data_IF_371010498767
#
_entry.id   IF_371010498767
#
_cell.length_a   1.000
_cell.length_b   1.000
_cell.length_c   1.000
_cell.angle_alpha   90.00
_cell.angle_beta   90.00
_cell.angle_gamma   90.00
#
_symmetry.space_group_name_H-M   'P 1'
#
loop_
_entity.id
_entity.type
_entity.pdbx_description
1 polymer ?
#
# COMPACT_ATOMS: atom_id res chain seq x y z
N UNK A 1 14.36 -35.55 11.00
CA UNK A 1 15.55 -33.98 10.93
C UNK A 1 14.36 -33.38 11.66
N UNK A 2 14.90 -32.77 13.05
CA UNK A 2 14.08 -31.53 13.59
C UNK A 2 14.43 -30.62 12.76
N UNK A 3 13.49 -29.18 12.82
CA UNK A 3 13.55 -28.20 11.82
C UNK A 3 14.51 -27.35 12.92
N UNK A 4 15.79 -26.33 12.66
CA UNK A 4 16.63 -25.90 13.38
C UNK A 4 15.78 -24.43 13.96
N UNK A 5 16.37 -24.57 15.45
CA UNK A 5 15.55 -23.10 16.13
C UNK A 5 15.30 -22.07 15.63
N UNK A 6 16.59 -21.48 14.33
CA UNK A 6 16.41 -20.55 13.85
C UNK A 6 15.30 -20.00 13.10
N UNK A 7 14.42 -21.21 12.74
CA UNK A 7 12.98 -21.22 12.06
C UNK A 7 11.84 -21.33 12.82
N UNK A 8 11.98 -21.77 13.79
CA UNK A 8 11.05 -21.51 14.77
C UNK A 8 10.79 -20.29 15.26
N UNK A 9 12.08 -19.13 15.38
CA UNK A 9 11.33 -17.88 15.91
C UNK A 9 10.92 -16.90 15.22
N UNK A 10 10.60 -17.43 14.01
CA UNK A 10 10.04 -16.56 13.15
C UNK A 10 8.64 -17.27 13.30
N UNK A 11 8.10 -17.80 13.68
CA UNK A 11 6.70 -17.67 14.01
C UNK A 11 6.10 -17.20 15.37
N UNK A 12 7.41 -16.42 16.54
CA UNK A 12 6.28 -15.74 16.98
C UNK A 12 6.76 -14.18 17.19
N UNK A 13 5.89 -13.45 15.74
CA UNK A 13 5.91 -11.70 16.00
C UNK A 13 4.49 -12.15 15.58
N UNK A 14 3.27 -12.12 17.09
CA UNK A 14 2.26 -11.86 16.88
C UNK A 14 1.61 -10.20 16.28
N UNK A 15 1.81 -10.34 15.05
CA UNK A 15 1.49 -9.52 14.21
C UNK A 15 -0.29 -9.52 14.71
N UNK A 16 -0.79 -8.01 15.41
CA UNK A 16 -2.42 -7.70 15.24
C UNK A 16 -3.43 -7.62 14.26
N UNK A 17 -2.36 -7.57 13.33
CA UNK A 17 -2.87 -7.03 11.70
C UNK A 17 -2.18 -7.94 10.74
N UNK A 18 -2.80 -8.37 9.82
CA UNK A 18 -1.93 -9.14 8.79
C UNK A 18 -2.78 -8.66 7.40
N UNK A 19 -2.10 -8.21 6.36
CA UNK A 19 -2.30 -7.66 5.00
C UNK A 19 -2.04 -8.08 3.93
N UNK A 20 -3.27 -9.51 3.26
CA UNK A 20 -2.90 -10.26 1.89
C UNK A 20 -2.84 -9.22 0.78
N UNK A 21 -1.17 -9.41 0.25
CA UNK A 21 -0.97 -8.79 -1.10
C UNK A 21 -0.49 -7.04 -0.56
N UNK A 22 0.39 -6.65 -1.30
CA UNK A 22 1.63 -5.63 -1.38
C UNK A 22 1.06 -4.77 -2.93
N UNK A 23 -0.59 -4.87 -3.16
CA UNK A 23 -0.95 -3.63 -4.24
C UNK A 23 -0.65 -2.48 -3.58
N UNK A 24 -1.76 -1.29 -4.48
CA UNK A 24 -2.12 0.05 -3.79
C UNK A 24 -2.71 0.11 -2.57
N UNK A 25 -3.37 -0.57 -2.47
CA UNK A 25 -4.73 -1.32 -1.58
C UNK A 25 -4.21 -1.39 -0.22
N UNK A 26 -3.14 -2.67 -0.36
CA UNK A 26 -2.55 -3.29 0.71
C UNK A 26 -1.42 -2.21 1.62
N UNK A 27 -0.99 -1.70 0.35
CA UNK A 27 0.62 -0.60 1.46
C UNK A 27 0.26 0.34 1.53
N UNK A 28 -1.32 1.10 1.05
CA UNK A 28 -1.44 2.55 1.35
C UNK A 28 -2.52 2.05 2.98
N UNK A 29 -2.76 0.76 3.30
CA UNK A 29 -3.58 0.36 4.47
C UNK A 29 -2.58 0.14 5.18
N UNK A 30 -1.17 -0.62 4.87
CA UNK A 30 0.15 -1.31 6.23
C UNK A 30 1.03 0.52 6.50
N UNK A 31 0.41 1.96 5.47
CA UNK A 31 0.97 2.84 5.67
C UNK A 31 0.47 3.87 6.87
N UNK A 32 -1.05 3.12 6.33
CA UNK A 32 -2.05 4.01 7.45
C UNK A 32 -1.88 3.75 8.99
N UNK A 33 -1.67 2.40 8.91
CA UNK A 33 -1.66 1.40 10.27
C UNK A 33 -0.64 1.74 11.31
N UNK A 34 0.43 1.78 10.20
CA UNK A 34 1.73 2.31 10.88
C UNK A 34 1.76 4.00 11.48
N UNK A 35 1.20 5.10 10.58
CA UNK A 35 0.81 6.22 10.98
C UNK A 35 0.38 6.40 11.96
N UNK A 36 -0.43 5.18 12.79
CA UNK A 36 -1.60 5.88 14.01
C UNK A 36 -0.88 4.53 14.89
N UNK A 37 0.62 4.43 14.72
CA UNK A 37 1.30 3.13 15.61
C UNK A 37 0.97 1.88 15.76
N UNK A 38 -0.16 1.21 15.18
CA UNK A 38 -0.70 0.19 14.70
C UNK A 38 0.32 -0.56 14.09
N UNK A 39 1.01 -2.38 14.32
CA UNK A 39 1.78 -2.64 13.74
C UNK A 39 1.06 -3.53 12.87
N UNK A 40 1.75 -3.90 11.70
CA UNK A 40 0.78 -4.72 10.49
C UNK A 40 2.15 -5.64 10.16
N UNK A 41 1.13 -6.35 9.24
CA UNK A 41 2.39 -7.63 8.25
C UNK A 41 1.82 -7.48 6.95
N UNK A 42 2.12 -7.15 6.27
CA UNK A 42 2.11 -7.38 4.71
C UNK A 42 2.85 -8.40 4.00
N UNK A 43 1.98 -9.59 3.43
CA UNK A 43 2.18 -10.16 2.84
C UNK A 43 2.02 -10.56 1.37
N UNK A 44 2.75 -11.01 0.23
CA UNK A 44 2.79 -10.88 -0.64
C UNK A 44 3.41 -11.82 -1.73
N UNK A 45 2.43 -12.43 -2.23
CA UNK A 45 2.76 -13.85 -3.09
C UNK A 45 3.61 -14.14 -4.37
N UNK A 46 4.02 -12.52 -4.77
CA UNK A 46 4.83 -12.71 -5.46
C UNK A 46 6.12 -12.37 -5.21
N UNK A 47 7.37 -12.95 -5.93
CA UNK A 47 8.70 -13.01 -5.51
C UNK A 47 9.37 -11.03 -5.47
N UNK A 48 8.68 -10.37 -6.71
CA UNK A 48 9.25 -9.64 -7.38
C UNK A 48 7.81 -8.64 -7.21
N UNK A 49 7.99 -6.92 -6.63
CA UNK A 49 6.96 -5.94 -7.52
C UNK A 49 6.59 -5.88 -8.50
N UNK A 50 5.58 -5.94 -8.99
CA UNK A 50 4.89 -5.50 -10.29
C UNK A 50 5.30 -4.03 -10.53
N UNK A 51 5.79 -3.35 -10.66
CA UNK A 51 6.37 -1.89 -11.19
C UNK A 51 5.43 -1.83 -12.77
N UNK A 52 4.91 -2.57 -13.14
CA UNK A 52 4.06 -2.42 -14.59
C UNK A 52 3.29 -1.29 -14.46
N UNK A 53 3.58 -0.58 -15.63
CA UNK A 53 3.10 0.71 -15.79
C UNK A 53 1.56 0.73 -16.09
N UNK A 54 0.63 0.88 -15.14
CA UNK A 54 -0.58 1.02 -15.66
C UNK A 54 -0.76 2.30 -14.80
N UNK A 55 -1.95 3.07 -15.67
CA UNK A 55 -2.46 4.59 -15.96
C UNK A 55 -3.65 4.44 -15.23
N UNK A 56 -3.91 4.99 -13.56
CA UNK A 56 -5.93 5.08 -13.60
C UNK A 56 -6.24 6.29 -13.25
N UNK A 57 -7.40 6.44 -13.15
CA UNK A 57 -7.84 7.79 -13.37
C UNK A 57 -8.65 7.29 -11.59
N UNK A 58 -8.46 8.73 -10.89
CA UNK A 58 -9.27 8.79 -9.32
C UNK A 58 -9.47 10.07 -8.87
N UNK A 59 -10.98 10.25 -8.23
CA UNK A 59 -11.38 11.57 -7.88
C UNK A 59 -10.34 12.46 -6.84
N UNK A 60 -11.13 13.35 -6.53
CA UNK A 60 -10.13 14.30 -5.75
C UNK A 60 -10.27 13.73 -4.11
N UNK A 61 -11.59 13.04 -3.85
CA UNK A 61 -11.17 12.04 -2.47
C UNK A 61 -10.34 10.98 -2.45
N UNK A 62 -10.04 10.86 -3.50
CA UNK A 62 -8.76 9.69 -3.12
C UNK A 62 -7.70 10.52 -3.12
N UNK A 63 -7.37 11.33 -3.86
CA UNK A 63 -5.89 12.41 -3.82
C UNK A 63 -6.00 12.81 -2.13
N UNK A 64 -7.21 13.47 -1.53
CA UNK A 64 -6.83 14.01 -0.03
C UNK A 64 -6.52 12.68 0.62
N UNK A 65 -7.22 11.05 0.29
CA UNK A 65 -6.83 9.76 1.30
C UNK A 65 -5.19 10.01 1.16
N UNK A 66 -5.02 10.02 -0.40
CA UNK A 66 -3.33 9.85 -0.29
C UNK A 66 -2.45 11.31 0.09
N UNK A 67 -2.95 12.27 0.58
CA UNK A 67 -2.59 13.52 1.41
C UNK A 67 -2.63 12.72 2.47
N UNK A 68 -3.42 12.34 3.34
CA UNK A 68 -3.52 11.58 4.71
C UNK A 68 -2.49 10.90 4.75
N UNK A 69 -2.11 10.03 3.31
CA UNK A 69 -0.93 9.07 3.78
C UNK A 69 0.42 9.29 4.09
N UNK A 70 0.71 10.95 3.04
CA UNK A 70 2.07 11.48 2.80
C UNK A 70 2.44 11.46 1.93
N UNK A 71 1.80 11.17 0.71
CA UNK A 71 2.12 10.42 -0.70
C UNK A 71 1.10 11.48 -1.47
N UNK A 72 0.76 12.67 -1.38
CA UNK A 72 0.03 13.32 -2.52
C UNK A 72 0.82 14.28 -3.29
N UNK A 73 1.64 14.99 -2.66
CA UNK A 73 2.19 15.83 -3.02
C UNK A 73 3.32 14.98 -4.04
N UNK A 74 4.16 14.08 -3.87
CA UNK A 74 4.63 13.14 -4.94
C UNK A 74 3.81 12.45 -5.72
N UNK A 75 2.49 12.19 -5.93
CA UNK A 75 1.96 11.64 -6.68
C UNK A 75 1.00 13.34 -7.54
N UNK A 76 0.54 14.08 -7.36
CA UNK A 76 0.50 14.77 -7.96
C UNK A 76 1.04 15.35 -8.51
N UNK A 77 2.64 15.79 -8.12
CA UNK A 77 3.61 16.24 -9.55
C UNK A 77 3.85 15.36 -10.75
N UNK A 78 3.22 13.76 -10.77
CA UNK A 78 2.93 12.71 -11.78
C UNK A 78 2.00 12.54 -12.44
N UNK A 79 0.65 13.30 -12.23
CA UNK A 79 -0.56 13.12 -12.57
C UNK A 79 -0.98 14.14 -13.50
N UNK A 80 -1.84 14.02 -14.72
CA UNK A 80 -2.53 14.57 -15.60
C UNK A 80 -3.89 14.69 -14.88
N UNK A 81 -3.70 16.57 -14.80
CA UNK A 81 -5.34 16.92 -14.24
C UNK A 81 -6.72 16.92 -15.55
N UNK A 82 -7.33 15.83 -15.33
CA UNK A 82 -8.35 15.45 -16.33
C UNK A 82 -9.44 16.32 -16.42
N UNK A 83 -9.34 18.05 -17.05
CA UNK A 83 -10.71 18.56 -16.88
C UNK A 83 -12.00 17.90 -17.37
N UNK A 84 -12.85 17.62 -17.16
CA UNK A 84 -13.81 17.04 -18.02
C UNK A 84 -14.87 18.69 -18.10
N UNK A 85 -14.30 18.69 -19.53
CA UNK A 85 -15.36 19.49 -20.18
C UNK A 85 -16.31 19.17 -21.12
N UNK A 86 -17.80 19.23 -20.06
CA UNK A 86 -18.48 19.00 -20.69
C UNK A 86 -18.63 19.68 -22.71
N UNK A 87 -18.86 18.98 -23.43
CA UNK A 87 -19.30 19.23 -24.58
C UNK A 87 -20.68 20.37 -24.53
N UNK A 88 -19.65 22.04 -24.99
CA UNK A 88 -20.85 22.66 -25.14
C UNK A 88 -21.88 22.57 -26.28
#
# INVERSE_FOLDING_TARGET
>A
MRPQPAQAQAMEAVEDIVIAGAGLAGLATARGLHRKGVRSLVLESSLMLRASGFAFTTWTNAFRALDTLGVGDKIQHRTTQVHHKWLD
#
